data_IF_147484261926
#
_entry.id   IF_147484261926
#
_cell.length_a   1.000
_cell.length_b   1.000
_cell.length_c   1.000
_cell.angle_alpha   90.00
_cell.angle_beta   90.00
_cell.angle_gamma   90.00
#
_symmetry.space_group_name_H-M   'P 1'
#
loop_
_entity.id
_entity.type
_entity.pdbx_description
1 polymer ?
#
# COMPACT_ATOMS: atom_id res chain seq x y z
N UNK A 1 -57.66 -7.45 4.43
CA UNK A 1 -56.40 -8.61 4.66
C UNK A 1 -55.73 -9.19 3.57
N UNK A 2 -55.00 -7.79 2.73
CA UNK A 2 -54.03 -8.72 2.16
C UNK A 2 -52.40 -8.03 1.77
N UNK A 3 -52.34 -7.15 2.84
CA UNK A 3 -51.36 -6.02 2.23
C UNK A 3 -49.73 -6.13 2.87
N UNK A 4 -50.05 -7.45 3.88
CA UNK A 4 -48.97 -7.67 4.89
C UNK A 4 -48.12 -8.88 3.80
N UNK A 5 -48.47 -10.07 3.15
CA UNK A 5 -47.77 -11.14 2.31
C UNK A 5 -46.98 -10.16 0.87
N UNK A 6 -47.20 -9.03 0.31
CA UNK A 6 -46.76 -8.63 -0.85
C UNK A 6 -45.48 -7.72 -0.58
N UNK A 7 -45.81 -7.17 1.07
CA UNK A 7 -44.39 -6.66 1.50
C UNK A 7 -43.19 -7.99 1.58
N UNK A 8 -43.62 -8.05 2.29
CA UNK A 8 -42.63 -9.71 2.81
C UNK A 8 -42.03 -10.27 1.45
N UNK A 9 -42.31 -10.68 0.40
CA UNK A 9 -42.44 -11.07 -1.02
C UNK A 9 -41.35 -9.67 -1.69
N UNK A 10 -41.78 -8.60 -1.53
CA UNK A 10 -40.76 -7.17 -2.52
C UNK A 10 -39.47 -7.34 -0.99
N UNK A 11 -39.37 -7.21 0.07
CA UNK A 11 -38.45 -7.21 0.93
C UNK A 11 -37.85 -8.55 0.55
N UNK A 12 -37.92 -9.57 0.63
CA UNK A 12 -37.21 -10.96 -0.06
C UNK A 12 -36.43 -10.40 -1.55
N UNK A 13 -37.45 -10.24 -2.64
CA UNK A 13 -36.88 -9.74 -3.29
C UNK A 13 -35.72 -8.79 -3.70
N UNK A 14 -35.58 -7.57 -2.82
CA UNK A 14 -34.30 -6.85 -2.78
C UNK A 14 -33.76 -7.37 -2.23
N UNK A 15 -33.39 -8.35 -1.32
CA UNK A 15 -32.54 -8.69 -0.52
C UNK A 15 -31.69 -9.74 -1.28
N UNK A 16 -32.54 -10.69 -2.06
CA UNK A 16 -31.47 -11.74 -3.16
C UNK A 16 -30.83 -10.91 -4.58
N UNK A 17 -31.60 -9.72 -4.68
CA UNK A 17 -30.81 -8.53 -5.65
C UNK A 17 -29.81 -7.69 -5.07
N UNK A 18 -29.73 -7.65 -3.74
CA UNK A 18 -28.96 -7.13 -3.17
C UNK A 18 -27.70 -7.99 -2.93
N UNK A 19 -27.85 -9.64 -2.48
CA UNK A 19 -27.07 -10.72 -2.48
C UNK A 19 -26.18 -10.49 -3.60
N UNK A 20 -27.20 -10.92 -4.76
CA UNK A 20 -26.07 -11.39 -5.79
C UNK A 20 -25.45 -10.02 -6.73
N UNK A 21 -25.94 -9.04 -6.17
CA UNK A 21 -25.12 -7.60 -6.74
C UNK A 21 -23.49 -7.83 -5.86
N UNK A 22 -23.67 -7.78 -4.59
CA UNK A 22 -22.47 -8.71 -4.08
C UNK A 22 -21.72 -9.21 -4.62
N UNK A 23 -22.24 -10.41 -4.50
CA UNK A 23 -21.32 -11.47 -4.65
C UNK A 23 -20.64 -11.36 -6.55
N UNK A 24 -21.53 -10.70 -7.22
CA UNK A 24 -21.02 -10.56 -8.34
C UNK A 24 -20.21 -9.16 -8.27
N UNK A 25 -19.84 -8.39 -7.88
CA UNK A 25 -19.15 -7.53 -7.65
C UNK A 25 -18.08 -7.91 -6.78
N UNK A 26 -17.88 -8.48 -5.97
CA UNK A 26 -16.82 -9.15 -5.25
C UNK A 26 -15.97 -10.23 -6.36
N UNK A 27 -16.42 -11.08 -7.24
CA UNK A 27 -16.39 -11.61 -8.12
C UNK A 27 -15.00 -11.11 -8.99
N UNK A 28 -15.88 -10.37 -9.61
CA UNK A 28 -15.17 -9.20 -11.00
C UNK A 28 -14.02 -8.32 -10.09
N UNK A 29 -14.19 -8.28 -9.06
CA UNK A 29 -12.87 -7.18 -8.37
C UNK A 29 -11.91 -8.04 -7.93
N UNK A 30 -12.24 -9.52 -7.46
CA UNK A 30 -11.17 -10.24 -7.74
C UNK A 30 -10.67 -11.02 -8.54
N UNK A 31 -11.54 -11.21 -9.79
CA UNK A 31 -10.77 -11.27 -10.91
C UNK A 31 -9.79 -10.06 -11.56
N UNK A 32 -10.38 -9.09 -11.01
CA UNK A 32 -9.32 -7.70 -11.74
C UNK A 32 -8.28 -8.00 -10.88
N UNK A 33 -8.17 -7.73 -10.09
CA UNK A 33 -6.87 -8.30 -8.87
C UNK A 33 -5.68 -9.07 -9.32
N UNK A 34 -6.96 -10.37 -9.51
CA UNK A 34 -5.18 -11.47 -10.00
C UNK A 34 -4.95 -11.10 -11.51
N UNK A 35 -5.75 -10.51 -12.32
CA UNK A 35 -4.87 -9.98 -13.45
C UNK A 35 -3.97 -8.94 -13.46
N UNK A 36 -4.03 -7.98 -12.18
CA UNK A 36 -3.12 -6.75 -12.10
C UNK A 36 -1.69 -7.89 -11.24
N UNK A 37 -2.00 -8.71 -10.32
CA UNK A 37 -0.86 -9.22 -9.50
C UNK A 37 0.01 -10.53 -10.74
N UNK A 38 -1.23 -11.06 -12.05
CA UNK A 38 -0.24 -11.52 -12.72
C UNK A 38 0.20 -11.10 -13.91
N UNK A 39 -0.04 -9.85 -14.31
CA UNK A 39 0.20 -8.92 -14.99
C UNK A 39 1.84 -8.55 -14.45
N UNK A 40 2.01 -8.84 -13.03
CA UNK A 40 3.28 -8.03 -12.71
C UNK A 40 3.30 -6.28 -13.01
N UNK A 41 2.28 -5.81 -12.53
CA UNK A 41 2.36 -4.19 -12.99
C UNK A 41 2.79 -3.48 -11.94
N UNK A 42 2.86 -3.69 -11.41
CA UNK A 42 3.24 -3.59 -9.08
C UNK A 42 2.68 -2.37 -9.09
N UNK A 43 1.14 -2.04 -8.98
CA UNK A 43 0.42 -1.37 -9.16
C UNK A 43 -0.64 -1.21 -7.80
N UNK A 44 -1.22 -0.29 -7.45
CA UNK A 44 -2.43 -0.67 -6.12
C UNK A 44 -3.31 -1.44 -6.70
N UNK A 45 -3.68 -2.81 -6.18
CA UNK A 45 -4.61 -3.97 -6.43
C UNK A 45 -5.70 -3.14 -5.91
N UNK A 46 -5.52 -2.01 -5.21
CA UNK A 46 -7.29 -1.43 -4.34
C UNK A 46 -6.75 0.18 -4.53
N UNK A 47 -7.33 1.28 -4.91
CA UNK A 47 -7.28 2.73 -4.28
C UNK A 47 -8.26 2.72 -3.41
N UNK A 48 -8.37 1.82 -2.28
CA UNK A 48 -8.98 1.90 -1.09
C UNK A 48 -7.92 2.16 0.40
N UNK A 49 -7.36 2.28 0.46
CA UNK A 49 -6.48 2.01 2.02
C UNK A 49 -7.50 1.61 2.60
N UNK A 50 -8.12 1.51 3.20
CA UNK A 50 -9.60 0.79 4.14
C UNK A 50 -9.53 -0.69 3.87
N UNK A 51 -9.52 -0.92 2.97
CA UNK A 51 -9.62 -2.20 2.04
C UNK A 51 -8.23 -3.03 2.48
N UNK A 52 -6.93 -2.32 2.67
CA UNK A 52 -5.99 -2.94 3.43
C UNK A 52 -6.12 -2.84 4.86
N UNK A 53 -6.50 -2.21 5.58
CA UNK A 53 -6.46 -1.96 7.16
C UNK A 53 -7.41 -2.90 7.90
N UNK A 54 -8.68 -3.23 7.03
CA UNK A 54 -10.08 -3.49 7.34
C UNK A 54 -10.15 -4.99 7.19
N UNK A 55 -9.73 -5.55 5.66
CA UNK A 55 -10.26 -6.34 5.08
C UNK A 55 -8.95 -7.50 4.92
N UNK A 56 -7.98 -7.00 4.30
CA UNK A 56 -6.97 -7.52 4.08
C UNK A 56 -5.87 -7.79 5.02
N UNK A 57 -5.75 -7.31 6.38
CA UNK A 57 -4.84 -7.36 6.96
C UNK A 57 -5.52 -8.37 8.06
N UNK A 58 -7.24 -8.29 8.03
CA UNK A 58 -7.80 -9.16 9.16
C UNK A 58 -8.08 -10.64 8.61
N UNK A 59 -7.42 -10.93 7.63
CA UNK A 59 -6.59 -12.33 7.57
C UNK A 59 -5.28 -12.95 8.20
N UNK A 60 -4.24 -12.01 8.57
CA UNK A 60 -3.57 -12.49 9.04
C UNK A 60 -3.93 -13.03 10.76
N UNK A 61 -4.41 -12.14 11.12
CA UNK A 61 -5.28 -12.56 12.22
C UNK A 61 -6.01 -13.79 12.54
N UNK A 62 -6.25 -15.12 11.98
CA UNK A 62 -6.40 -16.68 12.19
C UNK A 62 -7.47 -16.40 13.50
N UNK A 63 -7.25 -15.67 14.12
CA UNK A 63 -8.32 -16.01 15.85
C UNK A 63 -9.44 -15.07 15.54
N UNK A 64 -10.64 -15.65 15.50
CA UNK A 64 -12.17 -15.10 15.36
C UNK A 64 -12.08 -13.67 16.04
N UNK A 65 -11.21 -12.99 16.51
CA UNK A 65 -11.12 -11.63 17.03
C UNK A 65 -10.96 -10.29 16.05
N UNK A 66 -12.47 -9.71 15.89
CA UNK A 66 -12.40 -8.52 15.10
C UNK A 66 -11.82 -7.78 15.59
N UNK A 67 -10.98 -7.25 16.00
CA UNK A 67 -10.09 -6.27 16.68
C UNK A 67 -9.28 -6.04 15.63
N UNK A 68 -10.01 -4.81 14.80
CA UNK A 68 -9.44 -4.00 14.42
C UNK A 68 -8.12 -3.65 14.85
N UNK A 69 -7.04 -3.28 13.78
CA UNK A 69 -5.93 -2.72 14.54
C UNK A 69 -6.36 -1.19 14.77
N UNK A 70 -7.02 -0.94 13.93
CA UNK A 70 -7.05 0.53 14.64
C UNK A 70 -8.40 0.56 14.95
N UNK A 71 -9.11 1.25 15.77
CA UNK A 71 -10.43 1.25 16.21
C UNK A 71 -11.65 2.22 15.14
N UNK A 72 -10.96 2.86 14.40
CA UNK A 72 -11.71 3.86 13.11
C UNK A 72 -11.18 3.73 11.82
N UNK A 73 -12.23 4.12 10.26
CA UNK A 73 -11.53 3.63 9.24
C UNK A 73 -10.81 5.16 9.39
N UNK A 74 -9.28 4.88 8.35
CA UNK A 74 -8.50 6.28 8.39
C UNK A 74 -8.94 6.81 7.51
N UNK A 75 -8.52 8.37 7.28
CA UNK A 75 -9.03 9.38 6.09
C UNK A 75 -7.86 9.96 5.34
N UNK A 76 -7.60 9.27 4.43
CA UNK A 76 -6.68 9.91 3.45
C UNK A 76 -7.00 10.53 2.41
N UNK A 77 -5.95 12.18 2.97
CA UNK A 77 -6.12 13.19 2.03
C UNK A 77 -5.58 13.31 0.59
N UNK A 78 -4.82 12.08 0.31
CA UNK A 78 -4.60 12.39 -0.90
C UNK A 78 -5.45 10.85 -1.56
N UNK A 79 -4.90 9.87 -2.24
CA UNK A 79 -5.20 8.41 -2.56
C UNK A 79 -4.74 7.63 -2.02
N UNK A 80 -5.80 6.56 -1.55
CA UNK A 80 -5.44 5.81 -0.35
C UNK A 80 -5.37 4.63 -1.08
N UNK A 81 -4.09 3.28 -0.87
CA UNK A 81 -3.38 3.11 -2.22
C UNK A 81 -3.40 1.54 -1.15
N UNK A 82 -3.47 0.53 -1.69
CA UNK A 82 -3.14 -1.16 -1.27
C UNK A 82 -2.64 -2.23 -1.91
N UNK A 83 -1.52 -2.27 -1.44
CA UNK A 83 -0.30 -2.75 -2.09
C UNK A 83 -0.28 -4.12 -1.76
N UNK A 84 0.44 -5.37 -2.58
CA UNK A 84 0.61 -7.24 -2.06
C UNK A 84 1.11 -7.40 -3.36
N UNK A 85 2.00 -8.93 -3.48
CA UNK A 85 2.09 -9.78 -4.54
C UNK A 85 0.93 -10.44 -4.22
N UNK A 86 -0.09 -10.42 -3.19
CA UNK A 86 -1.20 -11.55 -3.40
C UNK A 86 -2.48 -10.18 -2.99
N UNK A 87 -2.94 -10.30 -3.66
CA UNK A 87 -4.59 -9.08 -3.16
C UNK A 87 -5.36 -9.30 -2.58
N UNK A 88 -5.11 -10.68 -1.78
CA UNK A 88 -6.03 -11.06 -0.38
C UNK A 88 -5.56 -10.50 0.79
N UNK A 89 -4.08 -10.47 0.76
CA UNK A 89 -3.50 -10.20 1.81
C UNK A 89 -2.32 -9.10 1.49
N UNK A 90 -2.44 -8.04 1.68
CA UNK A 90 -2.23 -6.67 2.01
C UNK A 90 -0.54 -6.57 2.66
N UNK A 91 0.69 -6.15 2.07
CA UNK A 91 1.78 -6.23 2.06
C UNK A 91 1.95 -4.82 3.09
N UNK A 92 1.39 -3.90 2.31
CA UNK A 92 1.27 -2.32 2.88
C UNK A 92 0.25 -1.65 2.15
N UNK A 93 0.17 -0.38 3.30
CA UNK A 93 -0.82 0.83 2.85
C UNK A 93 -0.05 2.31 2.53
N UNK A 94 -0.52 2.63 1.43
CA UNK A 94 -0.01 4.23 1.24
C UNK A 94 -1.41 5.04 1.52
N UNK A 95 -1.25 6.40 1.70
CA UNK A 95 -2.07 7.72 1.46
C UNK A 95 -0.95 8.38 0.92
N UNK A 96 -1.57 8.14 -0.88
CA UNK A 96 -0.50 9.22 -1.33
C UNK A 96 -0.76 10.83 -2.08
N UNK A 97 -0.11 11.23 -1.56
CA UNK A 97 -0.30 12.86 -1.71
C UNK A 97 -0.22 13.57 -3.57
N UNK A 98 -1.28 13.43 -4.45
CA UNK A 98 -0.72 13.57 -5.72
C UNK A 98 -0.26 14.93 -5.86
N UNK A 99 0.06 15.96 -5.22
CA UNK A 99 0.12 17.02 -5.44
C UNK A 99 1.77 17.15 -4.93
N UNK A 100 2.32 16.78 -4.02
CA UNK A 100 3.39 16.48 -3.50
C UNK A 100 4.12 15.52 -4.11
N UNK A 101 3.59 14.35 -4.25
CA UNK A 101 4.06 13.39 -5.26
C UNK A 101 5.04 12.64 -3.94
N UNK A 102 4.64 12.69 -3.01
CA UNK A 102 5.07 11.70 -1.59
C UNK A 102 4.18 11.40 -0.94
N UNK A 103 4.15 9.93 -0.35
CA UNK A 103 3.18 9.50 0.46
C UNK A 103 2.76 10.50 2.08
N UNK A 104 1.80 10.50 2.15
CA UNK A 104 1.60 10.94 3.46
C UNK A 104 1.86 10.00 4.54
N UNK A 105 1.51 9.21 4.58
CA UNK A 105 2.29 8.06 5.34
C UNK A 105 2.05 6.59 4.77
N UNK A 106 2.87 5.41 5.31
CA UNK A 106 2.31 4.17 5.00
C UNK A 106 2.16 3.43 6.08
N UNK A 107 1.45 2.14 6.06
CA UNK A 107 1.65 1.27 7.01
C UNK A 107 1.64 -0.08 6.50
N UNK A 108 2.03 -0.83 7.71
CA UNK A 108 2.16 -2.36 7.38
C UNK A 108 2.12 -2.84 8.95
N UNK A 109 2.43 -4.26 8.83
CA UNK A 109 2.48 -4.93 9.60
C UNK A 109 3.99 -6.16 9.57
N UNK A 110 4.40 -5.92 10.84
CA UNK A 110 5.37 -6.22 11.21
C UNK A 110 5.41 -7.72 11.59
N UNK A 111 6.26 -8.07 10.74
CA UNK A 111 5.64 -9.64 11.26
C UNK A 111 6.84 -10.41 11.98
N UNK A 112 6.66 -11.50 12.91
CA UNK A 112 7.57 -12.41 13.61
C UNK A 112 8.42 -13.34 12.46
N UNK A 113 9.74 -13.13 13.22
CA UNK A 113 11.02 -14.07 12.49
C UNK A 113 11.02 -13.35 10.85
N UNK A 114 11.07 -11.64 10.80
CA UNK A 114 11.53 -11.15 9.44
C UNK A 114 13.25 -11.23 9.60
N UNK A 115 13.37 -11.74 8.23
CA UNK A 115 14.88 -12.14 8.18
C UNK A 115 15.81 -11.79 7.23
N UNK A 116 14.94 -10.48 6.98
CA UNK A 116 15.20 -10.07 5.70
C UNK A 116 16.60 -8.91 5.93
N UNK A 117 17.91 -9.51 5.00
CA UNK A 117 18.55 -8.58 4.65
C UNK A 117 18.33 -7.53 3.55
N UNK A 118 18.28 -6.13 4.00
CA UNK A 118 17.44 -4.93 2.65
C UNK A 118 18.26 -5.53 0.99
N UNK A 119 17.09 -5.37 0.15
CA UNK A 119 17.52 -5.62 -1.01
C UNK A 119 17.77 -4.31 -1.97
N UNK A 120 18.79 -4.30 -2.34
CA UNK A 120 19.14 -3.49 -3.62
C UNK A 120 17.91 -3.90 -4.78
N UNK A 121 17.29 -3.08 -5.47
CA UNK A 121 16.12 -3.30 -6.77
C UNK A 121 15.84 -1.89 -7.24
N UNK A 122 14.98 -2.50 -8.58
CA UNK A 122 14.76 -1.23 -9.15
C UNK A 122 13.40 -0.42 -8.64
N UNK A 123 13.58 0.40 -8.51
CA UNK A 123 12.60 1.33 -8.50
C UNK A 123 11.41 1.61 -9.21
N UNK A 124 10.10 2.05 -9.08
CA UNK A 124 9.17 1.95 -10.23
C UNK A 124 7.92 2.65 -9.73
N UNK A 125 7.56 3.29 -10.90
CA UNK A 125 6.25 4.23 -10.48
C UNK A 125 4.82 3.07 -10.85
N UNK A 126 3.77 3.88 -9.47
CA UNK A 126 3.00 3.40 -10.09
C UNK A 126 2.01 4.21 -10.80
N UNK A 127 1.91 3.21 -11.88
CA UNK A 127 0.97 3.57 -13.07
C UNK A 127 -0.27 3.07 -13.81
N UNK A 128 -1.16 3.25 -12.18
CA UNK A 128 -2.56 2.76 -12.20
C UNK A 128 -3.20 4.16 -11.76
N UNK A 129 -2.19 4.98 -11.23
CA UNK A 129 -2.87 6.22 -10.87
C UNK A 129 -1.83 7.72 -11.54
N UNK A 130 -2.41 9.05 -11.73
CA UNK A 130 -1.76 9.75 -12.34
C UNK A 130 -1.94 11.28 -11.71
N UNK A 131 -1.03 11.79 -11.10
CA UNK A 131 0.01 12.19 -11.58
C UNK A 131 0.83 10.98 -10.25
N UNK A 132 2.22 10.72 -10.43
CA UNK A 132 2.86 9.63 -9.83
C UNK A 132 4.69 10.09 -9.64
N UNK A 133 5.29 10.28 -8.51
CA UNK A 133 7.04 10.22 -8.72
C UNK A 133 6.98 8.97 -9.63
N UNK A 134 7.89 9.18 -10.11
CA UNK A 134 8.67 8.92 -11.29
C UNK A 134 10.22 8.19 -10.60
N UNK A 135 10.85 7.26 -10.87
CA UNK A 135 12.70 7.08 -10.41
C UNK A 135 13.54 8.53 -10.85
N UNK A 136 13.31 8.92 -11.55
CA UNK A 136 13.60 10.52 -12.08
C UNK A 136 13.55 11.55 -11.45
N UNK A 137 12.59 11.43 -10.70
CA UNK A 137 12.36 12.35 -9.66
C UNK A 137 13.16 12.47 -8.39
N UNK A 138 13.35 11.31 -7.77
CA UNK A 138 14.45 10.64 -7.17
C UNK A 138 16.28 10.83 -7.42
N UNK A 139 16.37 11.13 -8.82
CA UNK A 139 17.92 10.68 -9.32
C UNK A 139 18.79 11.71 -9.11
N UNK A 140 20.18 11.70 -8.74
CA UNK A 140 21.20 12.36 -8.49
C UNK A 140 21.24 13.51 -8.72
N UNK A 141 20.88 13.99 -9.72
CA UNK A 141 20.87 15.81 -10.57
C UNK A 141 20.64 16.64 -9.41
N UNK A 142 21.20 16.52 -7.94
CA UNK A 142 20.74 17.07 -6.64
C UNK A 142 21.95 18.36 -6.74
N UNK A 143 22.77 18.45 -7.50
CA UNK A 143 23.59 19.27 -7.89
C UNK A 143 23.21 20.85 -8.00
N UNK A 144 23.55 21.64 -7.22
CA UNK A 144 22.58 22.69 -7.58
C UNK A 144 21.06 23.00 -6.80
N UNK A 145 20.35 22.16 -6.73
CA UNK A 145 19.27 22.04 -5.98
C UNK A 145 19.22 22.66 -4.67
N UNK A 146 19.97 22.22 -3.84
CA UNK A 146 20.04 22.02 -2.44
C UNK A 146 21.69 22.68 -2.11
N UNK A 147 21.67 24.31 -1.36
CA UNK A 147 23.26 24.51 -1.11
C UNK A 147 23.68 23.56 -0.10
N UNK A 148 23.24 22.90 0.50
CA UNK A 148 24.24 21.65 0.92
C UNK A 148 24.11 20.24 0.48
N UNK A 149 24.37 20.09 -0.98
CA UNK A 149 24.45 19.42 -1.53
C UNK A 149 25.93 19.11 -1.48
N UNK A 150 26.28 17.78 -1.01
CA UNK A 150 27.65 16.92 -1.14
C UNK A 150 27.86 15.14 -1.41
N UNK A 151 28.09 14.83 -2.14
CA UNK A 151 28.24 13.55 -2.30
C UNK A 151 29.11 12.53 -1.79
N UNK A 152 29.95 13.70 -1.69
CA UNK A 152 31.52 12.64 -1.23
C UNK A 152 30.93 12.79 0.68
N UNK A 153 30.49 13.57 1.21
CA UNK A 153 29.87 13.87 2.36
C UNK A 153 28.63 13.22 2.53
N UNK A 154 27.97 12.22 1.94
CA UNK A 154 26.60 12.05 2.31
C UNK A 154 25.57 12.85 2.46
N UNK A 155 25.76 14.21 1.89
CA UNK A 155 24.46 15.12 2.04
C UNK A 155 23.83 15.37 0.70
N UNK A 156 22.86 14.50 0.24
CA UNK A 156 22.05 13.94 -0.51
C UNK A 156 20.90 13.41 -0.24
N UNK A 157 19.74 13.86 -0.90
CA UNK A 157 18.24 13.07 -1.11
C UNK A 157 18.26 12.08 -1.30
N UNK A 158 18.29 10.69 -0.95
CA UNK A 158 18.09 9.30 -0.81
C UNK A 158 16.58 8.36 -1.22
N UNK A 159 16.50 7.83 -1.95
CA UNK A 159 15.33 7.11 -2.03
C UNK A 159 15.15 6.25 -0.39
N UNK A 160 14.11 7.13 0.33
CA UNK A 160 13.86 6.72 1.48
C UNK A 160 12.87 5.91 1.57
N UNK A 161 12.74 4.55 1.74
CA UNK A 161 11.60 3.94 2.20
C UNK A 161 10.72 4.12 3.31
N UNK A 162 9.46 4.51 3.40
CA UNK A 162 8.56 4.37 4.08
C UNK A 162 8.09 3.03 5.30
N UNK A 163 7.72 2.16 4.16
CA UNK A 163 7.78 0.56 4.96
C UNK A 163 8.94 0.25 4.21
N UNK A 164 9.74 -0.56 5.35
CA UNK A 164 11.24 -0.69 5.13
C UNK A 164 10.51 -2.40 3.92
N UNK A 165 11.54 -2.48 2.92
CA UNK A 165 12.04 -4.05 2.37
C UNK A 165 12.42 -5.11 3.69
N UNK A 166 12.89 -4.77 4.83
CA UNK A 166 13.78 -6.05 5.11
C UNK A 166 13.28 -6.40 6.15
N UNK A 167 11.37 -5.46 6.14
CA UNK A 167 10.77 -6.22 7.22
C UNK A 167 9.74 -7.22 6.30
N UNK A 168 9.91 -8.00 5.15
CA UNK A 168 9.37 -8.91 3.98
C UNK A 168 10.57 -9.79 4.06
N UNK A 169 10.20 -10.85 3.58
CA UNK A 169 10.96 -12.62 3.96
C UNK A 169 11.16 -12.69 2.21
N UNK A 170 10.20 -12.41 1.81
CA UNK A 170 10.34 -12.63 0.00
C UNK A 170 11.02 -11.72 -1.01
N UNK A 171 11.61 -12.21 -2.37
CA UNK A 171 11.83 -11.12 -3.30
C UNK A 171 10.65 -10.25 -3.49
N UNK A 172 9.51 -11.11 -4.20
CA UNK A 172 8.10 -10.38 -4.26
C UNK A 172 8.09 -9.58 -3.43
N UNK A 173 7.65 -9.74 -2.14
CA UNK A 173 7.31 -8.71 -1.26
C UNK A 173 8.11 -7.29 -1.17
N UNK A 174 9.63 -7.63 -0.57
CA UNK A 174 10.26 -6.82 -1.34
C UNK A 174 10.20 -5.61 -2.03
N UNK A 175 9.91 -6.26 -3.14
CA UNK A 175 9.38 -5.86 -4.85
C UNK A 175 8.65 -5.11 -4.67
N UNK A 176 7.47 -4.67 -4.18
CA UNK A 176 6.45 -4.13 -3.80
C UNK A 176 6.67 -2.77 -3.00
N UNK A 177 8.09 -2.75 -2.05
CA UNK A 177 8.72 -1.53 -1.20
C UNK A 177 9.23 -0.44 -1.96
N UNK A 178 9.85 -1.00 -3.34
CA UNK A 178 10.39 -0.49 -4.40
C UNK A 178 9.87 0.40 -4.87
N UNK A 179 8.15 0.61 -4.57
CA UNK A 179 7.42 1.45 -5.45
C UNK A 179 7.39 3.05 -5.23
N UNK A 180 7.46 4.24 -6.26
CA UNK A 180 7.66 5.33 -5.49
C UNK A 180 6.58 6.27 -4.76
N UNK A 181 5.48 5.26 -4.90
CA UNK A 181 4.30 5.63 -3.40
C UNK A 181 4.39 5.53 -2.19
N UNK A 182 5.97 4.42 -2.01
CA UNK A 182 5.85 4.34 -0.47
C UNK A 182 7.35 4.91 -0.45
N UNK A 183 7.72 6.57 -1.56
CA UNK A 183 9.24 6.34 -1.17
C UNK A 183 8.81 8.10 -0.99
N UNK A 184 9.77 8.42 0.08
CA UNK A 184 10.29 9.95 0.25
C UNK A 184 11.70 10.66 -0.21
N UNK A 185 11.75 11.80 -0.49
CA UNK A 185 13.11 12.22 -0.42
C UNK A 185 14.04 11.92 1.24
N UNK A 186 14.52 11.60 1.23
CA UNK A 186 15.20 11.32 2.84
C UNK A 186 16.54 11.69 2.19
N UNK A 187 17.04 12.43 3.92
CA UNK A 187 18.92 12.78 3.63
C UNK A 187 19.26 11.78 3.88
N UNK A 188 20.38 11.54 3.24
CA UNK A 188 21.42 9.98 2.62
C UNK A 188 21.66 9.93 4.30
N UNK A 189 22.61 10.43 5.08
CA UNK A 189 22.91 10.46 6.17
C UNK A 189 21.69 10.01 7.36
N UNK A 190 20.46 10.59 7.80
CA UNK A 190 19.66 10.04 8.04
C UNK A 190 18.68 9.07 8.14
N UNK A 191 18.41 8.92 6.42
CA UNK A 191 17.76 7.42 5.96
C UNK A 191 18.75 6.06 6.59
N UNK A 192 20.10 6.16 6.22
CA UNK A 192 20.94 5.02 6.03
C UNK A 192 21.65 5.28 7.53
N UNK A 193 21.67 6.12 8.10
CA UNK A 193 21.76 6.12 9.73
C UNK A 193 20.87 5.98 10.87
N UNK A 194 20.06 6.89 11.65
CA UNK A 194 19.60 6.79 12.76
C UNK A 194 17.77 6.30 11.86
N UNK A 195 17.59 6.65 10.58
CA UNK A 195 16.11 5.47 10.21
C UNK A 195 16.78 4.30 10.35
N UNK A 196 17.67 3.71 9.58
CA UNK A 196 17.86 2.42 9.53
C UNK A 196 18.38 1.67 10.85
N UNK A 197 18.36 2.38 11.52
CA UNK A 197 18.84 1.88 13.16
C UNK A 197 17.29 1.40 13.49
N UNK A 198 16.76 2.66 13.39
CA UNK A 198 15.43 2.64 14.22
C UNK A 198 14.39 1.37 13.17
N UNK A 199 14.60 1.38 12.07
CA UNK A 199 13.90 0.00 11.10
C UNK A 199 14.23 -1.67 11.84
N UNK A 200 15.57 -1.82 12.35
CA UNK A 200 16.39 -3.17 12.82
C UNK A 200 15.91 -3.20 14.41
N UNK A 201 14.72 -2.34 15.09
CA UNK A 201 14.96 -2.95 16.64
C UNK A 201 13.60 -3.60 16.56
#
# INVERSE_FOLDING_TARGET
MKTKQSLVVLVLFVILQRSDQRVTSELTETARQKRMVAANTHNAFSNDINRCLFSSWSRYNKRNNPNYILPELVTCKGIGLCYGANPRIAQYAACYNQKTLIPEFTGHIVQPNIGGQGRDGDWKSDTGIAPVATDQDYRAQQLGLYANYNQQKQQFFARGHLTPNADFNTDAEREYTMITTNIAPQWQLFNAGNWANLEKL
#
